data_IF_045605457403
#
_entry.id   IF_045605457403
#
_cell.length_a   1.000
_cell.length_b   1.000
_cell.length_c   1.000
_cell.angle_alpha   90.00
_cell.angle_beta   90.00
_cell.angle_gamma   90.00
#
_symmetry.space_group_name_H-M   'P 1'
#
loop_
_entity.id
_entity.type
_entity.pdbx_description
1 polymer ?
#
# COMPACT_ATOMS: atom_id res chain seq x y z
N UNK A 1 -0.78 -47.36 50.89
CA UNK A 1 -0.19 -46.40 51.30
C UNK A 1 -0.04 -45.28 49.33
N UNK A 2 -1.51 -44.77 48.93
CA UNK A 2 -1.54 -44.01 48.20
C UNK A 2 -2.35 -42.74 48.43
N UNK A 3 -2.01 -41.48 48.79
CA UNK A 3 -2.00 -40.96 47.35
C UNK A 3 -0.89 -39.77 47.12
N UNK A 4 -1.17 -39.27 45.69
CA UNK A 4 -1.27 -37.63 45.73
C UNK A 4 -0.26 -37.78 44.43
N UNK A 5 -0.37 -37.31 42.92
CA UNK A 5 0.38 -36.59 42.10
C UNK A 5 -0.39 -35.58 41.44
N UNK A 6 0.21 -34.42 41.97
CA UNK A 6 -0.80 -32.83 41.97
C UNK A 6 -1.29 -32.39 40.41
N UNK A 7 -2.56 -31.63 40.31
CA UNK A 7 -2.98 -31.06 39.61
C UNK A 7 -1.83 -29.74 38.73
N UNK A 8 -1.14 -29.74 37.85
CA UNK A 8 -0.39 -28.49 37.45
C UNK A 8 -1.29 -27.38 37.10
N UNK A 9 -0.88 -26.27 37.07
CA UNK A 9 -2.07 -25.44 36.56
C UNK A 9 -2.00 -25.09 35.33
N UNK A 10 -3.46 -24.77 35.04
CA UNK A 10 -3.41 -23.77 33.83
C UNK A 10 -2.93 -22.38 33.48
N UNK A 11 -1.55 -22.17 32.48
CA UNK A 11 -1.36 -20.79 32.45
C UNK A 11 -2.88 -19.82 32.43
N UNK A 12 -2.23 -18.47 32.95
CA UNK A 12 -3.32 -17.24 32.68
C UNK A 12 -3.51 -17.43 30.97
N UNK A 13 -4.65 -16.69 30.52
CA UNK A 13 -4.78 -16.41 28.88
C UNK A 13 -4.08 -14.94 28.83
N UNK A 14 -3.20 -15.01 28.14
CA UNK A 14 -2.63 -13.73 27.64
C UNK A 14 -3.38 -12.68 27.03
N UNK A 15 -3.06 -11.49 28.41
CA UNK A 15 -3.96 -10.24 28.08
C UNK A 15 -3.69 -9.87 26.48
N UNK A 16 -4.99 -10.16 25.34
CA UNK A 16 -4.65 -9.67 24.27
C UNK A 16 -4.56 -8.46 24.07
N UNK A 17 -3.45 -7.66 24.37
CA UNK A 17 -2.92 -5.93 23.75
C UNK A 17 -3.79 -5.84 23.07
N UNK A 18 -5.11 -5.04 22.91
CA UNK A 18 -5.65 -4.78 22.10
C UNK A 18 -4.83 -3.49 21.35
N UNK A 19 -4.57 -3.94 20.16
CA UNK A 19 -3.76 -2.66 19.00
C UNK A 19 -4.59 -1.71 19.35
N UNK A 20 -4.15 -0.49 19.23
CA UNK A 20 -4.41 0.86 19.73
C UNK A 20 -5.05 1.27 18.54
N UNK A 21 -6.62 1.70 18.54
CA UNK A 21 -7.20 2.03 17.23
C UNK A 21 -6.37 3.35 16.70
N UNK A 22 -6.46 3.40 15.38
CA UNK A 22 -5.21 3.82 14.33
C UNK A 22 -5.92 5.17 14.99
N UNK A 23 -4.97 6.09 15.75
CA UNK A 23 -5.38 7.82 15.62
C UNK A 23 -5.02 8.19 14.63
N UNK A 24 -5.98 8.75 13.73
CA UNK A 24 -6.28 9.43 12.00
C UNK A 24 -4.35 10.10 11.74
N UNK A 25 -3.85 8.87 11.25
CA UNK A 25 -2.44 9.50 10.35
C UNK A 25 -3.40 10.18 9.40
N UNK A 26 -2.76 11.48 9.38
CA UNK A 26 -3.16 12.35 8.07
C UNK A 26 -2.38 11.56 6.93
N UNK A 27 -3.74 11.32 5.82
CA UNK A 27 -3.26 10.98 4.46
C UNK A 27 -2.04 11.42 4.01
N UNK A 28 -1.38 10.28 3.73
CA UNK A 28 0.45 10.55 3.71
C UNK A 28 0.44 11.12 1.78
N UNK A 29 -0.26 10.24 1.24
CA UNK A 29 -0.68 10.70 -0.26
C UNK A 29 -1.23 12.11 -0.34
N UNK A 30 -2.12 12.47 0.36
CA UNK A 30 -2.60 14.05 0.25
C UNK A 30 -1.69 14.98 0.70
N UNK A 31 -1.41 14.67 1.96
CA UNK A 31 -0.21 15.60 2.50
C UNK A 31 1.13 15.74 1.49
N UNK A 32 1.68 15.24 0.87
CA UNK A 32 2.34 14.75 -0.49
C UNK A 32 1.97 15.35 -1.41
N UNK A 33 0.96 15.47 -2.01
CA UNK A 33 0.11 16.10 -3.20
C UNK A 33 0.34 17.33 -2.78
N UNK A 34 -0.76 18.20 -1.61
CA UNK A 34 -0.76 19.50 -1.39
C UNK A 34 0.98 20.27 -1.28
N UNK A 35 1.70 19.31 -0.48
CA UNK A 35 2.98 19.91 -1.00
C UNK A 35 3.40 19.99 -2.24
N UNK A 36 3.41 19.16 -3.32
CA UNK A 36 3.83 19.09 -4.71
C UNK A 36 2.96 20.21 -5.02
N UNK A 37 1.81 20.67 -5.06
CA UNK A 37 0.88 21.63 -5.49
C UNK A 37 1.34 23.01 -5.56
N UNK A 38 2.21 23.15 -4.00
CA UNK A 38 2.38 24.69 -3.53
C UNK A 38 3.76 24.89 -3.83
N UNK A 39 4.30 23.67 -4.49
CA UNK A 39 5.47 24.03 -5.11
C UNK A 39 5.56 24.78 -6.67
N UNK A 40 4.48 23.68 -7.30
CA UNK A 40 3.83 24.24 -8.76
C UNK A 40 3.22 25.56 -9.09
N UNK A 41 3.76 26.20 -10.34
CA UNK A 41 2.85 27.31 -10.37
C UNK A 41 1.21 27.45 -10.00
N UNK A 42 0.69 28.20 -9.83
CA UNK A 42 -0.91 28.14 -10.06
C UNK A 42 -1.30 28.06 -11.36
N UNK A 43 -1.57 27.40 -12.12
CA UNK A 43 -2.08 27.08 -13.15
C UNK A 43 -3.09 25.75 -13.52
N UNK A 44 -3.83 25.73 -14.26
CA UNK A 44 -5.09 24.19 -14.16
C UNK A 44 -4.42 22.97 -14.80
N UNK A 45 -3.04 23.52 -16.11
CA UNK A 45 -2.29 22.18 -15.94
C UNK A 45 -1.50 21.80 -14.94
N UNK A 46 -1.09 22.55 -14.26
CA UNK A 46 -0.18 22.21 -12.93
C UNK A 46 -1.41 21.50 -11.76
N UNK A 47 -2.49 22.19 -11.83
CA UNK A 47 -3.35 21.15 -10.85
C UNK A 47 -4.07 19.57 -11.23
N UNK A 48 -4.14 19.64 -12.32
CA UNK A 48 -4.76 18.61 -13.17
C UNK A 48 -3.47 17.51 -12.99
N UNK A 49 -2.52 18.11 -13.06
CA UNK A 49 -1.17 16.99 -13.02
C UNK A 49 -1.22 16.40 -11.81
N UNK A 50 -1.46 17.22 -10.37
CA UNK A 50 -0.92 16.99 -9.07
C UNK A 50 -2.11 16.16 -9.13
N UNK A 51 -3.72 16.00 -9.52
CA UNK A 51 -4.86 15.16 -8.90
C UNK A 51 -4.23 13.79 -9.86
N UNK A 52 -4.04 13.89 -10.59
CA UNK A 52 -3.52 12.15 -11.56
C UNK A 52 -2.44 11.76 -11.04
N UNK A 53 -1.58 12.46 -10.36
CA UNK A 53 -0.36 11.98 -9.76
C UNK A 53 -1.17 11.40 -8.05
N UNK A 54 -2.44 12.09 -7.42
CA UNK A 54 -2.88 11.40 -6.40
C UNK A 54 -3.26 10.35 -6.94
N UNK A 55 -3.50 10.18 -7.77
CA UNK A 55 -5.03 9.18 -7.99
C UNK A 55 -4.01 7.98 -8.68
N UNK A 56 -2.98 8.37 -9.53
CA UNK A 56 -1.91 7.10 -10.28
C UNK A 56 -1.21 6.14 -8.66
N UNK A 57 -1.06 7.14 -7.78
CA UNK A 57 -0.61 6.75 -6.52
C UNK A 57 -1.30 5.78 -5.54
N UNK A 58 -2.74 6.14 -5.27
CA UNK A 58 -3.71 5.64 -4.55
C UNK A 58 -3.67 4.31 -5.30
N UNK A 59 -4.23 4.37 -6.42
CA UNK A 59 -4.13 3.24 -7.38
C UNK A 59 -2.69 2.08 -7.25
N UNK A 60 -1.70 2.43 -7.06
CA UNK A 60 -0.65 1.83 -6.99
C UNK A 60 -0.44 1.36 -5.85
N UNK A 61 -0.84 2.10 -4.82
CA UNK A 61 -0.93 1.44 -2.93
C UNK A 61 -2.06 0.55 -2.98
N UNK A 62 -3.33 0.61 -3.18
CA UNK A 62 -4.50 -0.23 -3.47
C UNK A 62 -3.64 -1.51 -4.01
N UNK A 63 -3.01 -1.33 -5.33
CA UNK A 63 -2.84 -2.78 -6.16
C UNK A 63 -1.98 -3.42 -5.28
N UNK A 64 -0.87 -2.79 -4.98
CA UNK A 64 0.25 -3.72 -3.62
C UNK A 64 -0.39 -3.83 -2.64
N UNK A 65 -1.67 -3.70 -2.17
CA UNK A 65 -2.33 -4.18 -1.36
C UNK A 65 -3.08 -5.39 -1.89
N UNK A 66 -3.27 -5.30 -2.67
CA UNK A 66 -3.86 -6.56 -3.47
C UNK A 66 -2.67 -7.58 -3.35
N UNK A 67 -1.64 -7.38 -4.02
CA UNK A 67 -0.62 -8.50 -3.87
C UNK A 67 -0.08 -8.94 -2.42
N UNK A 68 -0.08 -7.75 -1.44
CA UNK A 68 0.23 -8.21 -0.05
C UNK A 68 -1.12 -9.12 0.21
N UNK A 69 -2.16 -9.25 -0.01
CA UNK A 69 -3.56 -9.90 0.43
C UNK A 69 -2.80 -11.14 -0.16
N UNK A 70 -2.93 -11.78 -1.43
CA UNK A 70 -2.75 -12.41 -1.70
C UNK A 70 -1.36 -13.07 -0.83
N UNK A 71 -0.38 -12.50 -1.04
CA UNK A 71 0.28 -13.98 -0.31
C UNK A 71 0.00 -14.24 1.46
N UNK A 72 -1.25 -13.36 1.84
CA UNK A 72 -1.36 -13.24 3.23
C UNK A 72 -2.38 -14.57 3.39
N UNK A 73 -3.26 -14.55 2.19
CA UNK A 73 -3.96 -15.54 1.98
C UNK A 73 -3.31 -17.10 1.60
N UNK A 74 -2.59 -17.30 1.19
CA UNK A 74 -1.16 -18.10 0.81
C UNK A 74 -0.81 -18.67 2.13
N UNK A 75 -0.42 -17.54 2.94
CA UNK A 75 0.40 -18.29 4.24
C UNK A 75 -0.93 -18.63 5.17
N UNK A 76 -2.38 -17.86 5.38
CA UNK A 76 -3.25 -18.51 5.85
C UNK A 76 -3.74 -19.68 5.22
N UNK A 77 -3.52 -20.26 4.34
CA UNK A 77 -4.07 -21.43 3.95
C UNK A 77 -2.84 -22.44 4.09
N UNK A 78 -1.56 -22.18 4.22
CA UNK A 78 -0.67 -22.95 4.64
C UNK A 78 -0.82 -23.49 5.82
N UNK A 79 -1.16 -22.33 6.64
CA UNK A 79 -1.32 -22.55 7.98
C UNK A 79 -2.53 -23.73 8.72
N UNK A 80 -3.51 -24.01 7.73
CA UNK A 80 -4.27 -24.45 8.22
C UNK A 80 -4.53 -25.84 8.55
N UNK A 81 -4.80 -26.30 9.24
CA UNK A 81 -4.28 -27.83 10.49
C UNK A 81 -4.57 -28.91 9.15
N UNK A 82 -5.73 -29.13 8.52
CA UNK A 82 -5.98 -29.79 7.78
C UNK A 82 -5.66 -29.33 5.96
N UNK A 83 -4.83 -29.48 5.81
CA UNK A 83 -4.79 -28.96 4.20
C UNK A 83 -4.86 -29.88 3.08
N UNK A 84 -5.90 -29.25 2.18
CA UNK A 84 -6.36 -29.95 0.93
C UNK A 84 -5.53 -29.92 -0.39
N UNK A 85 -5.25 -31.02 -0.91
CA UNK A 85 -5.00 -30.89 -2.57
C UNK A 85 -5.40 -29.42 -3.14
N UNK A 86 -6.68 -29.38 -3.46
CA UNK A 86 -7.65 -28.37 -3.53
C UNK A 86 -7.24 -27.50 -3.26
N UNK A 87 -7.35 -26.92 -2.19
CA UNK A 87 -6.58 -25.64 -1.74
C UNK A 87 -5.63 -25.27 -2.28
N UNK A 88 -4.49 -26.46 -1.93
CA UNK A 88 -2.92 -26.07 -2.11
C UNK A 88 -3.09 -25.54 -3.63
N UNK A 89 -4.29 -26.03 -5.06
CA UNK A 89 -4.01 -25.68 -6.13
C UNK A 89 -4.88 -24.55 -6.53
N UNK A 90 -5.80 -23.98 -5.55
CA UNK A 90 -6.79 -22.98 -5.80
C UNK A 90 -5.73 -21.37 -5.49
N UNK A 91 -4.70 -21.51 -4.23
CA UNK A 91 -4.15 -20.99 -3.23
C UNK A 91 -2.90 -20.58 -4.36
N UNK A 92 -2.64 -21.40 -5.18
CA UNK A 92 -0.97 -21.24 -6.00
C UNK A 92 -1.58 -20.60 -7.55
N UNK A 93 -2.72 -19.97 -7.91
CA UNK A 93 -3.22 -19.85 -8.75
C UNK A 93 -2.69 -18.32 -8.67
N UNK A 94 -1.78 -17.54 -9.81
CA UNK A 94 -1.22 -16.64 -9.73
C UNK A 94 -1.66 -15.49 -10.61
N UNK A 95 -2.36 -16.22 -11.81
CA UNK A 95 -2.81 -15.00 -12.77
C UNK A 95 -3.35 -13.58 -12.43
N UNK A 96 -4.16 -13.16 -11.38
CA UNK A 96 -4.01 -12.08 -10.39
C UNK A 96 -3.07 -11.56 -10.04
N UNK A 97 -2.44 -12.12 -9.19
CA UNK A 97 -1.06 -11.27 -9.03
C UNK A 97 -0.51 -10.99 -9.86
N UNK A 98 0.06 -11.74 -10.95
CA UNK A 98 0.82 -11.16 -12.11
C UNK A 98 0.03 -9.99 -12.67
N UNK A 99 -1.29 -9.92 -12.97
CA UNK A 99 -2.30 -9.16 -13.36
C UNK A 99 -1.88 -7.99 -12.51
N UNK A 100 -1.91 -7.95 -11.39
CA UNK A 100 -1.56 -6.53 -10.70
C UNK A 100 0.15 -6.07 -10.64
N UNK A 101 0.69 -7.11 -10.79
CA UNK A 101 2.47 -6.70 -10.93
C UNK A 101 2.35 -6.15 -12.32
N UNK A 102 1.77 -6.34 -13.31
CA UNK A 102 1.63 -6.02 -14.86
C UNK A 102 1.26 -4.60 -14.99
N UNK A 103 0.00 -4.10 -13.92
CA UNK A 103 -0.45 -3.19 -13.67
C UNK A 103 0.42 -2.18 -12.95
N UNK A 104 0.82 -2.39 -11.94
CA UNK A 104 1.94 -1.60 -10.83
C UNK A 104 3.07 -1.54 -12.19
N UNK A 105 3.38 -1.98 -12.67
CA UNK A 105 4.37 -1.46 -13.91
C UNK A 105 4.02 -0.70 -14.94
N UNK A 106 3.00 -0.65 -15.27
CA UNK A 106 2.05 0.81 -15.90
C UNK A 106 1.98 1.87 -15.12
N UNK A 107 1.41 1.33 -13.90
CA UNK A 107 1.33 3.20 -12.92
C UNK A 107 2.53 3.84 -12.75
N UNK A 108 4.03 2.75 -12.29
CA UNK A 108 5.51 3.45 -12.05
C UNK A 108 5.60 4.44 -13.37
N UNK A 109 5.42 3.64 -14.98
CA UNK A 109 5.72 4.33 -15.85
C UNK A 109 5.14 5.41 -15.68
N UNK A 110 3.70 5.69 -15.44
CA UNK A 110 3.01 6.75 -15.75
C UNK A 110 3.63 8.01 -14.58
N UNK A 111 3.65 7.52 -13.64
CA UNK A 111 4.53 8.26 -12.55
C UNK A 111 5.43 8.92 -12.61
N UNK A 112 6.72 8.37 -13.11
CA UNK A 112 7.71 8.68 -13.71
C UNK A 112 7.67 9.93 -14.39
N UNK A 113 6.56 9.63 -15.99
CA UNK A 113 6.05 10.47 -16.77
C UNK A 113 5.48 12.08 -16.32
N UNK A 114 4.77 11.50 -15.28
CA UNK A 114 3.92 12.78 -14.41
C UNK A 114 5.37 13.54 -13.54
N UNK A 115 6.21 12.85 -13.22
CA UNK A 115 7.04 13.48 -12.26
C UNK A 115 7.86 13.95 -13.25
N UNK A 116 8.55 13.87 -14.43
CA UNK A 116 8.78 14.54 -15.61
C UNK A 116 8.12 15.68 -16.08
N UNK A 117 7.16 15.69 -15.88
CA UNK A 117 6.10 16.74 -16.37
C UNK A 117 5.93 18.03 -15.17
N UNK A 118 5.86 17.66 -14.30
CA UNK A 118 6.23 18.23 -12.57
C UNK A 118 7.46 19.07 -12.59
N UNK A 119 8.68 18.63 -12.74
CA UNK A 119 9.46 18.69 -12.64
C UNK A 119 10.14 20.46 -13.56
N UNK A 120 9.35 19.98 -15.00
CA UNK A 120 9.33 20.62 -16.17
C UNK A 120 8.48 21.88 -16.06
N UNK A 121 7.15 21.74 -15.55
CA UNK A 121 6.89 23.06 -15.31
C UNK A 121 7.29 23.90 -14.23
N UNK A 122 7.91 23.26 -13.13
CA UNK A 122 8.43 24.24 -11.81
C UNK A 122 10.03 24.61 -12.82
N UNK A 123 10.95 24.10 -13.70
CA UNK A 123 11.70 24.68 -14.06
C UNK A 123 11.41 26.31 -14.93
N UNK A 124 10.07 25.63 -15.41
CA UNK A 124 9.68 26.81 -16.32
C UNK A 124 9.08 28.56 -15.73
N UNK A 125 8.72 27.85 -14.70
CA UNK A 125 8.28 28.95 -13.40
C UNK A 125 9.79 29.69 -13.22
N UNK A 126 10.72 28.87 -12.89
CA UNK A 126 12.23 29.38 -11.72
C UNK A 126 12.55 30.24 -13.11
N UNK A 127 12.45 29.98 -14.49
CA UNK A 127 13.10 30.71 -15.58
C UNK A 127 12.46 32.11 -15.87
N UNK A 128 10.90 32.07 -15.82
CA UNK A 128 10.37 33.38 -15.83
C UNK A 128 10.32 34.32 -14.78
N UNK A 129 10.92 33.71 -14.00
CA UNK A 129 10.94 34.44 -12.18
C UNK A 129 12.20 35.25 -12.49
N UNK A 130 13.42 34.47 -13.32
CA UNK A 130 14.65 34.68 -13.13
C UNK A 130 14.52 36.44 -14.38
N UNK A 131 13.93 36.17 -15.61
CA UNK A 131 13.88 37.04 -16.49
C UNK A 131 12.81 38.48 -16.30
N UNK A 132 12.49 38.31 -15.15
CA UNK A 132 11.80 39.75 -14.86
C UNK A 132 12.97 40.60 -13.63
#
# INVERSE_FOLDING_TARGET
MLPACSVMGMPPPALALAAPAPLRRADPVRVAMERLARSLPARTDSAVLVDLLEDDLREGLDALGDVEAHFTDLLDTLRAEDLSPVELLEVGEDLRVLQRLDYLHHLIVQLRKRLAQAASLKQQAQAATRSR
#
